data_IF_610098849836
#
_entry.id   IF_610098849836
#
_cell.length_a   1.000
_cell.length_b   1.000
_cell.length_c   1.000
_cell.angle_alpha   90.00
_cell.angle_beta   90.00
_cell.angle_gamma   90.00
#
_symmetry.space_group_name_H-M   'P 1'
#
loop_
_entity.id
_entity.type
_entity.pdbx_description
1 polymer ?
#
# COMPACT_ATOMS: atom_id res chain seq x y z
N UNK A 1 -20.09 6.49 19.55
CA UNK A 1 -20.06 7.35 19.36
C UNK A 1 -18.93 8.04 18.65
N UNK A 2 -19.70 8.94 17.61
CA UNK A 2 -18.79 9.47 16.37
C UNK A 2 -17.47 10.59 17.26
N UNK A 3 -16.43 10.42 16.54
CA UNK A 3 -15.06 11.18 17.08
C UNK A 3 -15.46 12.87 16.59
N UNK A 4 -16.14 13.03 15.38
CA UNK A 4 -16.06 14.69 14.70
C UNK A 4 -17.78 14.69 14.90
N UNK A 5 -18.51 15.72 15.11
CA UNK A 5 -19.48 16.32 14.62
C UNK A 5 -19.84 16.51 13.29
N UNK A 6 -21.46 16.58 13.14
CA UNK A 6 -21.47 16.92 11.40
C UNK A 6 -21.02 18.16 11.15
N UNK A 7 -20.66 19.72 11.94
CA UNK A 7 -19.71 20.89 11.86
C UNK A 7 -18.93 20.43 11.04
N UNK A 8 -17.93 19.71 11.91
CA UNK A 8 -16.19 19.28 12.01
C UNK A 8 -16.20 18.68 10.93
N UNK A 9 -17.24 17.93 10.53
CA UNK A 9 -17.42 17.28 8.94
C UNK A 9 -17.12 18.01 8.14
N UNK A 10 -17.87 19.20 8.13
CA UNK A 10 -18.34 20.03 6.78
C UNK A 10 -16.87 21.10 7.05
N UNK A 11 -16.40 21.06 8.19
CA UNK A 11 -15.11 22.13 8.38
C UNK A 11 -13.84 21.30 7.41
N UNK A 12 -13.61 20.47 8.17
CA UNK A 12 -12.61 19.35 7.35
C UNK A 12 -13.10 19.56 6.17
N UNK A 13 -14.25 19.28 5.47
CA UNK A 13 -13.80 19.28 4.12
C UNK A 13 -13.93 20.39 3.30
N UNK A 14 -13.98 21.59 3.97
CA UNK A 14 -13.82 22.73 3.27
C UNK A 14 -12.52 23.18 3.09
N UNK A 15 -11.15 22.56 4.13
CA UNK A 15 -10.39 22.44 4.45
C UNK A 15 -9.60 21.77 3.22
N UNK A 16 -10.11 20.34 3.52
CA UNK A 16 -9.41 19.85 1.99
C UNK A 16 -9.61 20.39 1.09
N UNK A 17 -10.83 20.76 0.37
CA UNK A 17 -11.28 21.06 -0.37
C UNK A 17 -10.08 22.63 -1.26
N UNK A 18 -10.08 23.70 -0.18
CA UNK A 18 -8.83 24.78 -0.29
C UNK A 18 -7.77 24.19 -0.39
N UNK A 19 -6.85 22.99 0.25
CA UNK A 19 -5.72 22.24 0.40
C UNK A 19 -5.64 22.02 -1.22
N UNK A 20 -6.96 21.01 -1.75
CA UNK A 20 -6.78 20.92 -3.16
C UNK A 20 -6.42 21.40 -4.23
N UNK A 21 -7.02 22.54 -4.20
CA UNK A 21 -7.12 23.88 -4.98
C UNK A 21 -5.94 24.39 -5.34
N UNK A 22 -5.66 24.85 -4.17
CA UNK A 22 -3.78 25.54 -4.06
C UNK A 22 -2.97 24.46 -4.59
N UNK A 23 -2.99 23.01 -4.23
CA UNK A 23 -1.74 22.47 -4.64
C UNK A 23 -1.79 22.21 -6.00
N UNK A 24 -3.30 22.44 -6.93
CA UNK A 24 -3.45 21.83 -8.10
C UNK A 24 -3.17 23.31 -8.88
N UNK A 25 -3.24 24.27 -8.44
CA UNK A 25 -2.86 25.74 -8.84
C UNK A 25 -1.66 25.69 -8.97
N UNK A 26 -0.49 25.59 -7.88
CA UNK A 26 0.73 25.71 -7.74
C UNK A 26 1.26 24.69 -8.75
N UNK A 27 1.01 23.27 -9.04
CA UNK A 27 1.20 22.04 -9.74
C UNK A 27 0.85 22.38 -11.30
N UNK A 28 -0.36 23.02 -11.50
CA UNK A 28 -0.87 23.20 -12.96
C UNK A 28 -1.74 22.19 -13.65
N UNK A 29 -1.96 21.43 -12.84
CA UNK A 29 -3.04 20.26 -12.53
C UNK A 29 -3.55 19.52 -11.73
N UNK A 30 -4.99 19.37 -11.86
CA UNK A 30 -5.75 18.20 -10.70
C UNK A 30 -4.98 17.31 -10.48
N UNK A 31 -4.83 17.86 -8.71
CA UNK A 31 -3.93 17.18 -7.53
C UNK A 31 -5.01 16.82 -6.63
N UNK A 32 -5.16 15.52 -6.09
CA UNK A 32 -6.55 14.78 -5.45
C UNK A 32 -4.81 15.05 -3.91
N UNK A 33 -5.68 14.90 -2.60
CA UNK A 33 -4.76 15.05 -1.73
C UNK A 33 -5.65 14.43 -0.61
N UNK A 34 -4.48 13.51 -0.07
CA UNK A 34 -4.65 13.14 1.34
C UNK A 34 -4.38 13.71 2.07
N UNK A 35 -5.25 13.62 2.92
CA UNK A 35 -5.40 14.63 3.95
C UNK A 35 -5.22 13.82 5.53
N UNK A 36 -4.45 14.15 6.47
CA UNK A 36 -4.16 13.68 8.12
C UNK A 36 -4.70 14.91 8.77
N UNK A 37 -5.50 14.31 10.03
CA UNK A 37 -6.06 15.84 10.57
C UNK A 37 -6.17 15.07 12.04
N UNK A 38 -6.39 15.64 13.23
CA UNK A 38 -6.25 15.69 14.61
C UNK A 38 -6.99 16.51 15.26
N UNK A 39 -8.28 15.85 16.83
CA UNK A 39 -8.62 16.83 17.33
C UNK A 39 -7.85 16.84 18.50
N UNK A 40 -7.58 18.26 19.23
CA UNK A 40 -7.20 18.23 20.67
C UNK A 40 -7.65 17.92 21.93
N UNK A 41 -7.74 16.80 22.47
CA UNK A 41 -8.39 16.48 23.29
C UNK A 41 -8.54 17.62 24.34
N UNK A 42 -7.78 18.73 25.02
CA UNK A 42 -8.23 19.44 25.94
C UNK A 42 -8.86 20.70 25.39
N UNK A 43 -8.92 21.35 23.75
CA UNK A 43 -9.21 22.21 23.35
C UNK A 43 -10.77 22.36 22.67
N UNK A 44 -10.59 20.81 21.99
CA UNK A 44 -11.58 20.42 21.01
C UNK A 44 -11.35 21.50 19.58
N UNK A 45 -10.14 21.67 19.36
CA UNK A 45 -9.79 22.01 18.05
C UNK A 45 -9.41 21.21 16.88
N UNK A 46 -9.90 21.33 15.99
CA UNK A 46 -9.17 20.29 14.85
C UNK A 46 -7.86 21.49 14.29
N UNK A 47 -6.99 20.17 13.68
CA UNK A 47 -5.79 20.55 12.77
C UNK A 47 -5.58 19.93 12.06
N UNK A 48 -5.39 20.30 11.01
CA UNK A 48 -4.66 19.63 9.59
C UNK A 48 -3.06 18.98 10.05
N UNK A 49 -2.40 17.58 10.18
CA UNK A 49 -1.35 17.27 10.37
C UNK A 49 -0.56 17.22 9.48
N UNK A 50 -0.64 16.67 8.47
CA UNK A 50 -0.04 16.61 7.51
C UNK A 50 -1.45 16.31 5.82
N UNK A 51 -0.42 17.12 4.94
CA UNK A 51 -1.34 17.02 3.23
C UNK A 51 -0.29 16.56 2.31
N UNK A 52 -0.48 15.07 1.33
CA UNK A 52 0.18 15.00 0.71
C UNK A 52 -0.52 14.54 -0.67
N UNK A 53 -0.27 14.85 -1.85
CA UNK A 53 -0.76 14.28 -3.30
C UNK A 53 -1.32 12.70 -3.01
N UNK A 54 -2.27 12.58 -3.33
CA UNK A 54 -3.21 11.46 -3.38
C UNK A 54 -2.77 10.71 -4.78
N UNK A 55 -2.31 9.66 -5.02
CA UNK A 55 -1.02 8.90 -6.18
C UNK A 55 -1.64 7.63 -7.08
N UNK A 56 -2.95 6.82 -5.95
CA UNK A 56 -2.95 5.43 -6.32
C UNK A 56 -4.68 5.79 -6.40
N UNK A 57 -5.38 6.05 -5.97
CA UNK A 57 -6.79 6.43 -6.30
C UNK A 57 -7.27 7.24 -7.29
N UNK A 58 -6.59 8.38 -7.53
CA UNK A 58 -7.19 9.16 -8.66
C UNK A 58 -6.00 8.59 -9.84
N UNK A 59 -5.08 7.61 -10.37
CA UNK A 59 -4.70 7.12 -11.53
C UNK A 59 -6.04 5.90 -11.86
N UNK A 60 -6.86 5.50 -11.07
CA UNK A 60 -7.62 4.50 -11.24
C UNK A 60 -8.93 4.92 -12.32
N UNK A 61 -9.40 4.20 -13.17
CA UNK A 61 -10.44 4.52 -14.11
C UNK A 61 -11.81 4.27 -13.29
N UNK A 62 -12.75 5.17 -12.65
CA UNK A 62 -13.80 4.97 -12.13
C UNK A 62 -14.88 4.09 -12.62
N UNK A 63 -14.45 4.05 -13.94
CA UNK A 63 -15.26 3.53 -15.03
C UNK A 63 -15.14 1.55 -14.91
N UNK A 64 -14.10 1.36 -14.52
CA UNK A 64 -13.96 -0.15 -14.80
C UNK A 64 -13.81 -1.00 -13.45
N UNK A 65 -15.23 -1.83 -13.22
CA UNK A 65 -14.68 -2.93 -12.31
C UNK A 65 -13.71 -4.14 -12.83
N UNK A 66 -12.90 -4.19 -12.30
CA UNK A 66 -11.83 -5.52 -12.20
C UNK A 66 -11.97 -6.40 -11.71
N UNK A 67 -12.85 -7.28 -11.80
CA UNK A 67 -13.03 -8.66 -11.78
C UNK A 67 -11.61 -9.88 -11.65
N UNK A 68 -11.12 -10.30 -10.83
CA UNK A 68 -10.18 -11.42 -11.32
C UNK A 68 -10.05 -12.71 -10.52
N UNK A 69 -10.20 -13.56 -11.55
CA UNK A 69 -10.64 -15.32 -11.85
C UNK A 69 -9.46 -15.80 -11.90
N UNK A 70 -9.35 -16.78 -10.62
CA UNK A 70 -8.07 -17.60 -10.44
C UNK A 70 -8.39 -19.13 -12.24
N UNK A 71 -7.96 -18.82 -13.03
CA UNK A 71 -8.07 -19.77 -14.28
C UNK A 71 -7.75 -20.86 -13.47
N UNK A 72 -6.79 -21.23 -12.87
CA UNK A 72 -6.03 -22.49 -12.47
C UNK A 72 -7.44 -23.32 -11.84
N UNK A 73 -6.95 -24.61 -12.48
CA UNK A 73 -7.82 -26.01 -11.52
C UNK A 73 -7.26 -25.70 -9.48
N UNK A 74 -8.09 -25.04 -8.62
CA UNK A 74 -7.73 -24.24 -7.70
C UNK A 74 -7.57 -26.14 -6.51
N UNK A 75 -7.99 -27.44 -7.51
CA UNK A 75 -7.32 -28.84 -6.72
C UNK A 75 -6.29 -29.08 -6.83
N UNK A 76 -5.83 -29.03 -7.66
CA UNK A 76 -4.39 -29.20 -7.91
C UNK A 76 -3.15 -27.96 -8.25
N UNK A 77 -3.29 -26.87 -7.47
CA UNK A 77 -2.12 -25.78 -7.50
C UNK A 77 -1.97 -25.76 -6.05
N UNK A 78 -0.94 -25.84 -5.29
CA UNK A 78 -0.54 -26.03 -3.96
C UNK A 78 -0.50 -24.25 -3.17
N UNK A 79 -1.39 -24.08 -2.36
CA UNK A 79 -0.88 -23.35 -1.91
C UNK A 79 0.22 -23.32 -0.42
N UNK A 80 1.49 -22.23 -1.06
CA UNK A 80 2.54 -22.07 -0.61
C UNK A 80 2.49 -21.45 0.31
N UNK A 81 1.82 -20.07 1.06
CA UNK A 81 1.89 -19.14 1.91
C UNK A 81 0.48 -18.52 2.18
N UNK A 82 0.19 -18.52 3.31
CA UNK A 82 -0.92 -17.62 3.40
C UNK A 82 -0.86 -16.32 4.24
N UNK A 83 -1.63 -15.69 4.40
CA UNK A 83 -1.19 -14.20 5.06
C UNK A 83 -2.53 -13.03 4.77
N UNK A 84 -1.88 -12.03 5.15
CA UNK A 84 -3.07 -10.89 5.26
C UNK A 84 -2.73 -9.71 3.89
N UNK A 85 -3.81 -9.86 3.15
CA UNK A 85 -4.05 -9.03 1.81
C UNK A 85 -3.61 -7.86 2.15
N UNK A 86 -2.93 -7.09 0.88
CA UNK A 86 -2.96 -5.46 0.90
C UNK A 86 -3.34 -5.24 -0.58
N UNK A 87 -3.98 -4.17 -0.55
CA UNK A 87 -4.35 -3.71 -1.82
C UNK A 87 -5.35 -4.33 -2.79
N UNK A 88 -5.74 -4.19 -3.74
CA UNK A 88 -6.68 -5.20 -4.49
C UNK A 88 -6.34 -5.72 -5.66
N UNK A 89 -4.92 -5.58 -6.06
CA UNK A 89 -4.17 -6.33 -7.32
C UNK A 89 -3.69 -7.34 -7.30
N UNK A 90 -3.62 -8.37 -8.38
CA UNK A 90 -2.93 -9.90 -7.93
C UNK A 90 -1.60 -9.65 -8.98
N UNK A 91 -0.43 -9.67 -8.57
CA UNK A 91 0.71 -9.89 -9.01
C UNK A 91 0.99 -11.27 -9.05
N UNK A 92 2.02 -11.44 -10.33
CA UNK A 92 2.14 -13.00 -10.94
C UNK A 92 4.20 -12.67 -11.56
N UNK A 93 4.64 -13.42 -11.01
CA UNK A 93 6.21 -13.43 -11.41
C UNK A 93 6.90 -14.01 -10.42
N UNK A 94 8.26 -15.03 -10.92
CA UNK A 94 9.02 -15.58 -10.51
C UNK A 94 9.19 -15.11 -8.55
N UNK A 95 9.78 -15.76 -7.86
CA UNK A 95 9.78 -15.57 -6.76
C UNK A 95 10.95 -15.61 -6.33
N UNK A 96 11.92 -14.09 -5.43
CA UNK A 96 12.94 -13.77 -4.99
C UNK A 96 13.06 -13.91 -3.75
N UNK A 97 13.66 -14.44 -3.33
CA UNK A 97 13.70 -14.70 -1.57
C UNK A 97 15.18 -13.68 -1.37
N UNK A 98 14.67 -12.20 -0.76
CA UNK A 98 15.90 -11.59 0.19
C UNK A 98 15.55 -11.46 1.19
N UNK A 99 16.67 -11.84 1.88
CA UNK A 99 16.57 -11.94 3.63
C UNK A 99 17.25 -10.55 3.84
N UNK A 100 18.40 -10.80 2.79
CA UNK A 100 19.50 -9.01 3.44
C UNK A 100 19.30 -7.96 2.80
N UNK A 101 19.11 -7.02 3.21
CA UNK A 101 18.63 -5.39 2.32
C UNK A 101 19.96 -5.53 1.71
N UNK A 102 21.57 -5.93 1.60
CA UNK A 102 22.27 -6.06 1.17
C UNK A 102 22.74 -6.27 -0.15
N UNK A 103 21.78 -7.51 -0.36
CA UNK A 103 21.84 -8.21 -1.42
C UNK A 103 20.24 -8.14 -2.30
N UNK A 104 19.67 -6.73 -2.30
CA UNK A 104 18.55 -6.36 -2.58
C UNK A 104 19.56 -6.07 -4.26
N UNK A 105 20.69 -6.24 -4.98
CA UNK A 105 20.78 -6.64 -6.22
C UNK A 105 20.71 -7.11 -7.25
N UNK A 106 20.53 -8.64 -6.37
CA UNK A 106 19.73 -9.63 -6.88
C UNK A 106 18.72 -9.86 -7.38
N UNK A 107 17.89 -9.00 -7.22
CA UNK A 107 16.07 -8.73 -7.68
C UNK A 107 16.27 -8.61 -8.98
N UNK A 108 15.05 -8.48 -9.41
CA UNK A 108 15.13 -8.43 -10.81
C UNK A 108 13.51 -7.96 -11.09
N UNK A 109 13.64 -6.53 -11.40
CA UNK A 109 12.39 -5.88 -12.06
C UNK A 109 11.42 -6.89 -12.58
N UNK A 110 9.65 -7.31 -11.77
CA UNK A 110 9.22 -8.24 -12.32
C UNK A 110 9.46 -9.47 -11.26
N UNK A 111 10.18 -9.33 -10.63
CA UNK A 111 9.99 -10.56 -9.74
C UNK A 111 8.67 -10.10 -9.31
N UNK A 112 8.75 -11.72 -7.94
CA UNK A 112 7.78 -11.23 -6.51
C UNK A 112 9.07 -11.35 -5.41
N UNK A 113 8.83 -10.27 -4.57
CA UNK A 113 9.74 -10.04 -3.23
C UNK A 113 9.23 -10.89 -2.13
N UNK A 114 10.29 -11.81 -1.31
CA UNK A 114 9.85 -12.50 -0.46
C UNK A 114 10.75 -12.53 0.47
N UNK A 115 10.36 -12.22 1.53
CA UNK A 115 11.25 -11.75 2.36
C UNK A 115 10.57 -11.90 3.98
N UNK A 116 11.61 -11.87 4.90
CA UNK A 116 11.50 -11.86 6.50
C UNK A 116 10.44 -10.69 6.87
N UNK A 117 10.45 -9.35 6.74
CA UNK A 117 10.36 -7.94 7.00
C UNK A 117 11.06 -7.00 6.29
N UNK A 118 10.07 -6.03 6.10
CA UNK A 118 10.70 -4.91 5.63
C UNK A 118 11.16 -3.61 6.39
N UNK A 119 11.84 -2.61 5.79
CA UNK A 119 12.09 -1.65 6.04
C UNK A 119 11.97 -0.05 5.53
N UNK A 120 12.77 0.59 5.44
CA UNK A 120 12.77 2.17 4.31
C UNK A 120 13.82 1.60 3.29
N UNK A 121 14.85 0.89 3.37
CA UNK A 121 15.51 0.76 2.77
C UNK A 121 15.64 -0.33 1.30
N UNK A 122 14.32 -0.83 1.89
CA UNK A 122 13.84 -2.19 0.81
C UNK A 122 13.21 -1.05 -0.21
N UNK A 123 13.23 -0.05 -0.03
CA UNK A 123 12.02 0.35 -0.97
C UNK A 123 12.44 0.47 -2.27
N UNK A 124 13.73 0.76 -2.94
CA UNK A 124 14.32 0.80 -4.19
C UNK A 124 13.76 -0.61 -4.70
N UNK A 125 13.44 -1.50 -4.11
CA UNK A 125 13.15 -3.46 -4.69
C UNK A 125 11.66 -3.86 -4.92
N UNK A 126 11.26 -2.99 -3.76
CA UNK A 126 9.81 -2.61 -3.29
C UNK A 126 8.85 -2.21 -5.19
N UNK A 127 9.39 -0.89 -5.19
CA UNK A 127 9.02 -0.24 -6.34
C UNK A 127 9.02 -0.97 -7.57
N UNK A 128 10.06 -2.33 -7.90
CA UNK A 128 9.92 -3.08 -9.05
C UNK A 128 9.50 -3.94 -8.63
N UNK A 129 9.01 -4.52 -7.96
CA UNK A 129 8.25 -5.44 -7.59
C UNK A 129 6.68 -5.82 -8.31
N UNK A 130 6.61 -7.19 -9.40
CA UNK A 130 5.09 -7.45 -8.45
C UNK A 130 4.21 -7.62 -7.79
N UNK A 131 4.61 -8.02 -6.62
CA UNK A 131 4.30 -8.66 -5.54
C UNK A 131 5.34 -8.43 -4.54
N UNK A 132 4.45 -8.27 -3.10
CA UNK A 132 5.49 -8.20 -2.01
C UNK A 132 4.85 -9.34 -1.16
N UNK A 133 5.79 -10.06 -0.56
CA UNK A 133 5.38 -11.49 0.69
C UNK A 133 6.18 -11.07 1.63
N UNK A 134 5.88 -11.45 2.82
CA UNK A 134 6.19 -10.88 4.10
C UNK A 134 5.96 -12.48 5.00
N UNK A 135 7.33 -12.84 6.09
CA UNK A 135 6.70 -13.71 7.23
C UNK A 135 6.30 -12.65 8.43
N UNK A 136 6.60 -11.54 8.30
CA UNK A 136 6.54 -11.02 9.92
C UNK A 136 5.37 -9.43 8.83
N UNK A 137 4.53 -8.91 10.05
CA UNK A 137 4.49 -8.14 9.88
C UNK A 137 2.73 -8.15 9.75
N UNK A 138 1.84 -6.34 9.83
CA UNK A 138 0.36 -6.69 9.77
C UNK A 138 -0.03 -5.68 8.75
N UNK A 139 -1.07 -5.02 8.56
CA UNK A 139 -1.77 -3.85 7.67
C UNK A 139 -1.75 -2.34 7.72
N UNK A 140 -0.46 -2.88 9.18
CA UNK A 140 -0.28 -1.09 9.48
C UNK A 140 1.44 -1.21 8.84
N UNK A 141 2.51 -2.71 8.72
CA UNK A 141 3.39 -2.37 8.79
C UNK A 141 4.10 -1.85 7.62
N UNK A 142 5.40 -1.27 7.57
CA UNK A 142 6.09 -0.83 6.48
C UNK A 142 6.07 -1.34 5.15
N UNK A 143 5.87 -2.36 5.02
CA UNK A 143 5.91 -3.62 3.70
C UNK A 143 4.21 -3.11 3.15
N UNK A 144 3.16 -3.14 4.09
CA UNK A 144 1.89 -2.84 3.79
C UNK A 144 1.30 -1.53 3.57
N UNK A 145 2.48 -0.14 4.06
CA UNK A 145 2.43 1.35 3.95
C UNK A 145 2.82 1.32 2.23
N UNK A 146 3.79 0.97 2.09
CA UNK A 146 4.67 0.98 0.84
C UNK A 146 4.09 0.61 -0.12
N UNK A 147 3.69 -0.79 -0.08
CA UNK A 147 2.65 -1.31 -0.98
C UNK A 147 1.35 -0.48 -1.26
N UNK A 148 0.84 -0.31 -0.37
CA UNK A 148 -0.44 0.32 -1.16
C UNK A 148 -0.02 2.00 -1.62
N UNK A 149 1.03 2.19 -1.22
CA UNK A 149 1.23 3.97 -1.85
C UNK A 149 1.71 3.80 -3.51
N UNK A 150 2.62 2.61 -3.65
CA UNK A 150 2.81 2.26 -4.09
C UNK A 150 1.69 2.00 -5.50
N UNK A 151 0.51 1.17 -5.05
CA UNK A 151 -0.69 0.48 -5.46
C UNK A 151 0.03 -1.39 -6.04
N UNK A 152 1.04 -1.93 -5.09
CA UNK A 152 1.43 -2.97 -5.43
C UNK A 152 1.00 -4.28 -4.68
N UNK A 153 0.50 -5.41 -5.03
CA UNK A 153 -0.43 -6.11 -3.88
C UNK A 153 0.83 -6.93 -3.11
N UNK A 154 0.56 -6.88 -2.34
CA UNK A 154 1.66 -7.80 -0.87
C UNK A 154 0.62 -8.39 0.08
N UNK A 155 0.91 -9.49 0.70
CA UNK A 155 0.49 -10.76 1.50
C UNK A 155 1.80 -10.40 2.85
N UNK A 156 1.06 -10.30 3.95
CA UNK A 156 1.83 -9.77 4.89
C UNK A 156 1.25 -10.92 5.96
N UNK A 157 2.53 -10.93 7.36
CA UNK A 157 2.02 -11.56 7.84
C UNK A 157 2.07 -13.26 7.88
N UNK A 158 3.14 -13.66 7.07
CA UNK A 158 2.50 -15.05 6.31
C UNK A 158 3.24 -16.10 7.00
N UNK A 159 4.06 -16.06 8.24
CA UNK A 159 4.49 -16.67 9.22
C UNK A 159 6.25 -16.88 8.52
N UNK A 160 5.68 -18.14 7.60
CA UNK A 160 7.31 -18.90 7.27
C UNK A 160 7.23 -19.28 5.17
N UNK A 161 6.91 -18.27 5.05
CA UNK A 161 6.62 -18.09 3.60
C UNK A 161 8.25 -17.89 2.98
N UNK A 162 9.21 -17.51 3.14
CA UNK A 162 10.74 -17.71 2.80
C UNK A 162 11.20 -19.25 3.24
N UNK A 163 10.08 -20.24 4.23
CA UNK A 163 10.54 -21.67 3.93
C UNK A 163 9.78 -22.30 3.15
N UNK A 164 8.69 -22.00 2.85
CA UNK A 164 8.06 -23.00 2.06
C UNK A 164 7.72 -22.15 0.82
N UNK A 165 8.30 -21.15 0.18
CA UNK A 165 8.37 -20.59 -1.56
C UNK A 165 10.60 -20.76 -1.79
N UNK A 166 10.27 -21.26 -3.13
CA UNK A 166 11.91 -21.70 -3.30
C UNK A 166 12.16 -20.05 -4.98
N UNK A 167 13.29 -19.46 -4.32
CA UNK A 167 13.17 -18.71 -5.28
C UNK A 167 12.88 -19.12 -6.67
N UNK A 168 13.04 -18.97 -7.82
CA UNK A 168 12.81 -18.88 -9.21
C UNK A 168 10.98 -19.58 -9.60
#
# INVERSE_FOLDING_TARGET
KFALTDDEVLLLAQWTCIIEDHYSEVRGIYTPMDIEWAKDGLTDQLYIVQARPETVQSQKSSNVLRNYVLKADSSNTPVLAEGRAVGEMIGQGAARIILDVHRIDEFQPGEVLVTNKTDPDWEPIMKKAKAIVTNQGGRTCHAAIIAREMGIPAIVGCGNATGSIQTG
#
